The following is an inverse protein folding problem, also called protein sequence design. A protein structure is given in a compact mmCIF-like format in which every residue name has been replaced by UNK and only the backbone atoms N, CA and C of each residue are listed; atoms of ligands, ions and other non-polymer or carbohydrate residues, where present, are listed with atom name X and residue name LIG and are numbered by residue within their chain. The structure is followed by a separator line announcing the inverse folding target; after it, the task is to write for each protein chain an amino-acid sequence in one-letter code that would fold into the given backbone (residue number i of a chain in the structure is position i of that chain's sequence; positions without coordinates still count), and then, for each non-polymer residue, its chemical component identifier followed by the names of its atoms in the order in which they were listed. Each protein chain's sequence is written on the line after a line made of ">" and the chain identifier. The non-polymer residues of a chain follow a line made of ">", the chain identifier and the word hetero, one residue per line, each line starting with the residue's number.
data_IF_391893336194
#
_entry.id   IF_391893336194
#
_cell.length_a   1.000
_cell.length_b   1.000
_cell.length_c   1.000
_cell.angle_alpha   90.00
_cell.angle_beta   90.00
_cell.angle_gamma   90.00
#
_symmetry.space_group_name_H-M   'P 1'
#
loop_
_entity.id
_entity.type
_entity.pdbx_description
1 polymer ?
#
# COMPACT_ATOMS: atom_id res chain seq x y z
N UNK A 1 -7.84 18.89 6.12
CA UNK A 1 -9.14 18.87 5.44
C UNK A 1 -9.65 17.81 4.23
N UNK A 2 -10.84 17.28 4.79
CA UNK A 2 -11.15 16.22 3.93
C UNK A 2 -10.94 16.34 2.46
N UNK A 3 -10.35 15.14 1.82
CA UNK A 3 -10.12 14.93 0.52
C UNK A 3 -11.47 15.09 -0.58
N UNK A 4 -11.40 15.80 -1.16
CA UNK A 4 -13.13 15.40 -2.36
C UNK A 4 -11.75 15.61 -4.01
N UNK A 5 -12.12 14.56 -4.56
CA UNK A 5 -11.80 14.76 -6.33
C UNK A 5 -12.35 16.27 -7.06
N UNK A 6 -11.88 16.97 -7.68
CA UNK A 6 -12.36 17.48 -8.31
C UNK A 6 -13.36 17.52 -9.29
N UNK A 7 -14.10 17.28 -9.68
CA UNK A 7 -14.61 18.31 -10.58
C UNK A 7 -14.29 18.55 -12.18
N UNK A 8 -14.02 17.87 -13.20
CA UNK A 8 -13.11 18.15 -14.41
C UNK A 8 -13.89 18.17 -15.86
N UNK A 9 -14.40 19.31 -16.33
CA UNK A 9 -15.20 18.90 -17.29
C UNK A 9 -14.30 18.72 -18.78
N UNK A 10 -12.94 18.96 -18.79
CA UNK A 10 -12.60 18.48 -19.75
C UNK A 10 -12.27 16.60 -19.89
N UNK A 11 -11.95 16.14 -18.42
CA UNK A 11 -11.54 15.31 -18.42
C UNK A 11 -13.00 14.26 -18.63
N UNK A 12 -14.09 14.58 -18.17
CA UNK A 12 -15.85 14.42 -18.67
C UNK A 12 -15.60 14.42 -20.21
N UNK A 13 -15.58 15.45 -20.94
CA UNK A 13 -15.57 15.37 -22.28
C UNK A 13 -14.62 13.94 -22.93
N UNK A 14 -13.47 13.74 -22.15
CA UNK A 14 -12.38 13.19 -23.03
C UNK A 14 -13.42 11.65 -22.62
N UNK A 15 -13.10 11.73 -20.98
CA UNK A 15 -14.12 9.93 -21.25
C UNK A 15 -15.51 9.50 -21.60
N UNK A 16 -16.09 10.82 -22.59
CA UNK A 16 -17.20 10.17 -23.36
C UNK A 16 -17.01 9.95 -24.53
N UNK A 17 -15.74 10.59 -25.17
CA UNK A 17 -15.41 9.80 -25.98
C UNK A 17 -14.41 8.44 -26.01
N UNK A 18 -13.72 7.80 -24.90
CA UNK A 18 -13.25 7.02 -24.80
C UNK A 18 -14.28 5.49 -25.38
N UNK A 19 -13.47 4.64 -25.76
CA UNK A 19 -14.08 2.95 -25.98
C UNK A 19 -13.47 2.15 -24.83
N UNK A 20 -14.49 1.07 -24.97
CA UNK A 20 -14.12 0.13 -23.32
C UNK A 20 -12.79 0.09 -23.21
N UNK A 21 -11.83 -0.01 -24.32
CA UNK A 21 -10.72 -0.68 -24.06
C UNK A 21 -9.44 0.94 -23.32
N UNK A 22 -9.99 2.04 -24.15
CA UNK A 22 -9.41 3.24 -23.00
C UNK A 22 -9.46 3.21 -21.86
N UNK A 23 -11.15 3.16 -21.65
CA UNK A 23 -11.52 3.36 -20.51
C UNK A 23 -10.57 2.48 -19.42
N UNK A 24 -11.07 1.05 -20.00
CA UNK A 24 -10.45 0.46 -18.95
C UNK A 24 -8.64 -0.07 -18.49
N UNK A 25 -8.00 1.03 -19.44
CA UNK A 25 -6.77 1.02 -18.93
C UNK A 25 -6.71 2.32 -18.08
N UNK A 26 -7.68 3.38 -17.78
CA UNK A 26 -8.14 4.27 -16.76
C UNK A 26 -8.22 3.76 -15.45
N UNK A 27 -8.23 2.28 -15.27
CA UNK A 27 -9.37 2.06 -14.32
C UNK A 27 -8.32 0.58 -13.72
N UNK A 28 -7.02 0.34 -14.01
CA UNK A 28 -6.13 -0.64 -13.68
C UNK A 28 -4.87 -0.27 -13.25
N UNK A 29 -4.23 -1.06 -12.57
CA UNK A 29 -2.70 -0.43 -12.19
C UNK A 29 -1.77 -1.58 -12.27
N UNK A 30 -1.54 -2.04 -13.68
CA UNK A 30 -0.49 -3.44 -13.85
C UNK A 30 1.05 -3.01 -13.44
N UNK A 31 1.44 -4.35 -12.90
CA UNK A 31 2.58 -4.34 -12.52
C UNK A 31 3.67 -4.81 -14.23
N UNK A 32 5.00 -4.66 -13.78
CA UNK A 32 5.92 -4.87 -15.17
C UNK A 32 6.40 -5.99 -14.68
N UNK A 33 5.61 -7.61 -15.49
CA UNK A 33 6.23 -8.64 -15.48
C UNK A 33 6.98 -9.18 -16.71
N UNK A 34 6.52 -8.83 -17.96
CA UNK A 34 6.77 -9.44 -18.75
C UNK A 34 7.30 -9.03 -20.29
N UNK A 35 6.41 -7.57 -19.97
CA UNK A 35 7.05 -7.30 -21.61
C UNK A 35 6.83 -5.28 -21.25
N UNK A 36 7.42 -4.31 -21.56
CA UNK A 36 7.21 -3.35 -21.61
C UNK A 36 6.03 -2.48 -22.61
N UNK A 37 5.37 -3.59 -23.68
CA UNK A 37 4.40 -3.15 -24.32
C UNK A 37 3.08 -3.31 -23.68
N UNK A 38 2.56 -4.15 -22.61
CA UNK A 38 1.61 -4.30 -21.85
C UNK A 38 1.01 -2.86 -21.26
N UNK A 39 2.15 -2.14 -20.64
CA UNK A 39 1.36 -1.03 -19.75
C UNK A 39 2.16 0.37 -20.02
N UNK A 40 2.52 0.55 -21.41
CA UNK A 40 2.17 1.95 -22.12
C UNK A 40 0.90 2.35 -22.63
N UNK A 41 -0.14 2.02 -22.35
CA UNK A 41 -1.33 2.10 -22.25
C UNK A 41 -2.04 2.39 -20.95
N UNK A 42 -1.74 1.60 -20.07
CA UNK A 42 -2.27 2.26 -18.89
C UNK A 42 -1.94 3.34 -18.12
N UNK A 43 -2.44 4.50 -17.47
CA UNK A 43 -2.25 5.44 -16.48
C UNK A 43 -1.78 5.20 -15.49
N UNK A 44 -1.57 4.40 -14.54
CA UNK A 44 -0.84 3.67 -13.87
C UNK A 44 -0.20 2.67 -13.88
N UNK A 45 1.08 2.67 -13.10
CA UNK A 45 2.10 1.31 -13.32
C UNK A 45 2.62 1.08 -11.80
N UNK A 46 2.47 -0.10 -11.47
CA UNK A 46 3.58 -0.88 -9.89
C UNK A 46 4.64 -1.21 -10.63
N UNK A 47 5.79 -0.84 -9.81
CA UNK A 47 7.13 -1.09 -9.86
C UNK A 47 7.34 -2.10 -8.89
N UNK A 48 7.60 -3.10 -9.34
CA UNK A 48 8.37 -3.84 -8.26
C UNK A 48 9.52 -3.67 -7.59
N UNK A 49 9.92 -4.10 -6.36
CA UNK A 49 11.60 -3.39 -5.53
C UNK A 49 12.24 -4.09 -6.11
N UNK A 50 13.23 -2.94 -6.70
CA UNK A 50 15.09 -3.31 -7.29
C UNK A 50 15.59 -2.11 -7.17
N UNK A 51 17.04 -2.41 -7.65
CA UNK A 51 17.69 -0.63 -7.20
C UNK A 51 17.48 0.24 -8.19
N UNK A 52 17.76 1.71 -6.99
CA UNK A 52 17.68 2.23 -7.73
C UNK A 52 17.74 3.10 -9.28
N UNK A 53 18.85 2.51 -9.94
CA UNK A 53 19.06 2.90 -11.05
C UNK A 53 18.21 2.16 -12.47
N UNK A 54 17.93 0.50 -11.64
CA UNK A 54 17.12 -0.05 -12.78
C UNK A 54 15.15 0.59 -12.47
N UNK A 55 14.92 0.72 -11.31
CA UNK A 55 13.62 1.36 -11.62
C UNK A 55 14.00 2.85 -12.22
N UNK A 56 14.85 3.64 -11.97
CA UNK A 56 14.41 5.12 -12.97
C UNK A 56 14.08 4.87 -14.29
N UNK A 57 15.49 3.56 -14.50
CA UNK A 57 15.72 3.26 -16.08
C UNK A 57 14.34 2.93 -16.46
N UNK A 58 13.59 1.94 -15.66
CA UNK A 58 12.29 1.42 -16.27
C UNK A 58 11.26 2.39 -16.42
N UNK A 59 11.03 3.27 -15.58
CA UNK A 59 10.48 4.62 -15.49
C UNK A 59 10.55 5.49 -16.48
N UNK A 60 12.05 5.76 -17.11
CA UNK A 60 12.36 6.53 -17.96
C UNK A 60 12.10 6.13 -19.35
N UNK A 61 12.12 4.80 -19.71
CA UNK A 61 11.94 4.07 -20.65
C UNK A 61 10.31 3.88 -20.64
N UNK A 62 9.40 3.37 -19.81
CA UNK A 62 8.13 3.59 -19.88
C UNK A 62 7.14 5.29 -20.56
N UNK A 63 8.02 6.09 -19.65
CA UNK A 63 7.75 7.48 -20.26
C UNK A 63 7.30 7.72 -21.05
N UNK A 64 9.12 7.26 -21.85
CA UNK A 64 9.38 7.79 -23.39
C UNK A 64 8.51 7.14 -24.44
N UNK A 65 7.67 6.14 -23.98
CA UNK A 65 6.95 5.19 -24.88
C UNK A 65 5.81 5.73 -24.92
N UNK A 66 4.83 6.15 -23.69
CA UNK A 66 3.33 6.84 -23.42
C UNK A 66 2.89 8.10 -24.43
N UNK A 67 2.39 8.42 -24.94
CA UNK A 67 1.61 9.81 -24.63
C UNK A 67 0.50 10.29 -23.94
N UNK A 68 0.58 9.79 -22.89
CA UNK A 68 -0.47 10.46 -22.44
C UNK A 68 1.17 10.52 -20.42
N UNK A 69 0.78 10.94 -19.77
CA UNK A 69 1.21 11.16 -18.23
C UNK A 69 0.42 9.95 -17.67
N UNK A 70 1.61 8.87 -16.56
CA UNK A 70 1.23 8.03 -16.22
C UNK A 70 1.79 8.72 -14.71
N UNK A 71 0.97 7.67 -13.46
CA UNK A 71 2.02 7.78 -12.04
C UNK A 71 2.50 6.56 -11.83
N UNK A 72 3.49 6.34 -11.33
CA UNK A 72 4.19 5.13 -10.95
C UNK A 72 4.14 4.99 -9.57
N UNK A 73 3.93 3.90 -8.80
CA UNK A 73 3.60 3.37 -8.01
C UNK A 73 4.12 1.83 -7.67
N UNK A 74 4.74 1.93 -5.94
CA UNK A 74 5.68 0.82 -5.54
C UNK A 74 5.36 1.06 -3.71
N UNK A 75 5.63 -0.40 -3.13
CA UNK A 75 5.47 -0.31 -1.56
C UNK A 75 6.40 0.37 -0.88
N UNK A 76 6.55 1.08 -0.21
CA UNK A 76 7.19 1.96 0.35
C UNK A 76 6.53 1.86 2.13
N UNK A 77 6.37 1.09 3.05
CA UNK A 77 5.69 1.25 4.21
C UNK A 77 6.72 1.88 5.20
N UNK A 78 8.14 1.88 5.13
CA UNK A 78 8.70 1.90 6.18
C UNK A 78 10.04 2.44 5.75
N UNK A 79 9.54 3.88 4.52
CA UNK A 79 10.79 4.47 3.76
C UNK A 79 11.56 3.82 2.26
N UNK A 80 11.57 4.90 1.78
CA UNK A 80 12.07 4.66 0.22
C UNK A 80 13.37 3.49 0.59
N UNK A 81 13.78 2.58 1.22
CA UNK A 81 14.60 1.68 0.79
C UNK A 81 14.14 0.52 1.37
N UNK A 82 12.25 0.28 1.82
CA UNK A 82 12.19 -0.89 1.44
C UNK A 82 11.91 -1.26 0.14
N UNK A 83 11.87 -0.67 -0.48
CA UNK A 83 11.45 -0.90 -2.02
C UNK A 83 12.79 -0.56 -2.89
N UNK A 84 13.39 0.74 -2.98
CA UNK A 84 14.55 0.98 -3.67
C UNK A 84 15.87 1.21 -3.15
N UNK A 85 16.21 -0.77 -3.43
CA UNK A 85 17.73 -0.59 -3.15
C UNK A 85 18.68 0.64 -3.40
N UNK A 86 19.70 0.90 -2.49
CA UNK A 86 20.05 2.29 -2.58
C UNK A 86 19.46 3.64 -2.07
N UNK A 87 18.13 4.07 -1.71
CA UNK A 87 17.97 4.66 -0.95
C UNK A 87 17.58 4.36 0.78
N UNK A 88 17.45 5.38 1.31
CA UNK A 88 17.60 5.25 2.76
C UNK A 88 16.95 4.28 3.63
N UNK A 89 17.56 3.30 4.05
CA UNK A 89 16.79 2.39 5.01
C UNK A 89 16.45 2.90 6.24
N UNK A 90 14.95 2.85 6.21
CA UNK A 90 14.28 2.68 7.93
C UNK A 90 14.08 1.36 8.48
N UNK A 91 14.02 1.27 9.85
CA UNK A 91 12.90 0.48 10.30
C UNK A 91 11.97 0.46 10.25
N UNK A 92 11.17 -1.01 10.56
CA UNK A 92 9.80 -1.03 10.27
C UNK A 92 8.86 0.10 10.94
N UNK A 93 7.76 0.43 10.98
CA UNK A 93 6.34 1.54 11.44
C UNK A 93 6.53 1.03 12.73
N UNK A 94 6.63 -1.07 13.48
CA UNK A 94 6.76 -0.74 14.73
C UNK A 94 7.98 -0.46 15.49
N UNK A 95 8.95 0.17 14.55
CA UNK A 95 10.28 0.64 15.17
C UNK A 95 10.18 2.08 15.16
N UNK A 96 9.47 2.68 14.69
CA UNK A 96 9.11 3.86 14.61
C UNK A 96 8.13 4.54 15.82
N UNK A 97 6.97 3.78 16.11
CA UNK A 97 6.43 3.58 17.27
C UNK A 97 7.43 3.12 18.45
N UNK A 98 8.02 2.54 18.77
CA UNK A 98 8.90 1.81 19.95
C UNK A 98 10.04 2.69 20.18
N UNK A 99 10.37 3.73 18.71
CA UNK A 99 11.38 5.16 19.66
C UNK A 99 11.04 6.18 19.92
N UNK A 100 9.34 5.81 20.01
CA UNK A 100 8.63 7.23 21.08
C UNK A 100 8.51 8.38 20.10
N UNK A 101 9.10 8.89 19.76
CA UNK A 101 8.97 10.32 18.85
C UNK A 101 8.47 10.00 17.61
N UNK A 102 7.42 10.66 17.29
CA UNK A 102 6.24 10.94 16.44
C UNK A 102 6.85 11.79 15.03
N UNK A 103 8.06 12.55 15.30
CA UNK A 103 9.23 13.42 14.61
C UNK A 103 10.06 12.48 13.71
N UNK A 104 10.21 11.76 14.12
CA UNK A 104 11.20 10.22 13.10
C UNK A 104 10.17 9.52 12.35
N UNK A 105 8.86 9.40 12.26
CA UNK A 105 7.88 8.47 11.55
C UNK A 105 7.60 10.19 10.52
N UNK A 106 7.37 11.18 10.90
CA UNK A 106 7.61 12.57 9.79
C UNK A 106 8.70 12.17 8.75
N UNK A 107 9.41 12.41 9.67
CA UNK A 107 10.98 12.19 8.76
C UNK A 107 11.08 11.34 7.86
N UNK A 108 10.83 9.61 8.36
CA UNK A 108 10.72 8.68 7.38
C UNK A 108 9.80 8.86 6.19
N UNK A 109 8.73 9.49 6.12
CA UNK A 109 8.09 9.63 5.23
C UNK A 109 8.70 10.57 4.17
N UNK A 110 9.14 11.38 5.14
CA UNK A 110 9.69 12.84 3.93
C UNK A 110 10.98 12.13 3.12
N UNK A 111 11.62 11.68 3.77
CA UNK A 111 12.31 10.87 2.86
C UNK A 111 11.96 9.37 2.32
N UNK A 112 11.10 9.25 2.52
CA UNK A 112 10.48 8.15 1.65
C UNK A 112 10.12 8.98 0.53
N UNK A 113 9.38 10.27 0.44
CA UNK A 113 9.14 11.00 -0.65
C UNK A 113 10.25 11.52 -1.39
N UNK A 114 10.83 12.40 -0.55
CA UNK A 114 12.12 12.95 -1.22
C UNK A 114 12.74 11.63 -2.46
N UNK A 115 13.00 10.85 -1.86
CA UNK A 115 14.07 9.67 -2.39
C UNK A 115 13.13 8.88 -3.76
N UNK A 116 12.29 8.64 -3.46
CA UNK A 116 11.15 7.92 -4.49
C UNK A 116 10.86 8.63 -5.84
N UNK A 117 10.45 10.01 -5.55
CA UNK A 117 10.37 11.16 -6.43
C UNK A 117 11.59 11.62 -7.01
N UNK A 118 12.50 11.27 -6.74
CA UNK A 118 14.04 11.38 -7.54
C UNK A 118 14.33 10.30 -8.46
N UNK A 119 13.26 9.18 -8.35
CA UNK A 119 13.57 8.03 -9.11
C UNK A 119 12.24 7.98 -10.20
N UNK A 120 11.44 9.13 -9.97
CA UNK A 120 10.22 9.27 -10.93
C UNK A 120 9.00 8.26 -10.12
N UNK A 121 8.81 8.06 -9.12
CA UNK A 121 7.88 7.35 -8.15
C UNK A 121 6.91 8.84 -7.85
N UNK A 122 5.46 8.24 -8.12
CA UNK A 122 4.36 9.35 -7.49
C UNK A 122 3.67 8.69 -6.60
N UNK A 123 3.29 7.76 -5.89
CA UNK A 123 2.58 7.26 -5.02
C UNK A 123 3.21 5.94 -4.24
N UNK A 124 2.52 5.51 -3.55
CA UNK A 124 3.00 4.53 -2.63
C UNK A 124 1.89 3.94 -2.06
N UNK A 125 2.21 2.87 -1.93
CA UNK A 125 0.83 1.36 -1.23
C UNK A 125 1.11 1.83 0.44
N UNK A 126 1.54 2.56 1.49
CA UNK A 126 1.55 2.98 2.65
C UNK A 126 1.12 4.06 3.44
N UNK A 127 0.81 4.13 4.67
CA UNK A 127 1.26 3.69 5.33
C UNK A 127 0.44 2.41 5.54
N UNK A 128 0.32 1.48 6.54
CA UNK A 128 -0.05 0.46 6.97
C UNK A 128 -0.48 0.65 8.06
N UNK A 129 -2.03 0.86 8.27
CA UNK A 129 -2.88 0.86 9.25
C UNK A 129 -3.59 -0.08 10.52
N UNK A 130 -3.19 -1.02 9.97
CA UNK A 130 -3.25 -2.54 10.58
C UNK A 130 -2.80 -2.55 12.24
N UNK A 131 -4.05 -3.06 13.17
CA UNK A 131 -3.94 -2.85 14.17
C UNK A 131 -3.50 -4.34 14.99
N UNK A 132 -2.35 -4.40 15.48
CA UNK A 132 -1.73 -5.73 15.67
C UNK A 132 -2.38 -6.33 16.92
N UNK A 133 -3.32 -7.06 16.89
CA UNK A 133 -5.13 -7.56 17.42
C UNK A 133 -4.36 -9.21 17.58
N UNK A 134 -3.74 -9.56 16.89
CA UNK A 134 -3.58 -11.27 16.78
C UNK A 134 -1.76 -11.61 16.47
N UNK A 135 -0.85 -11.80 17.42
CA UNK A 135 0.55 -11.92 17.91
C UNK A 135 0.84 -13.25 16.37
N UNK A 136 -0.10 -13.88 15.99
CA UNK A 136 -0.01 -14.71 15.00
C UNK A 136 -0.39 -14.45 13.63
N UNK A 137 -1.09 -13.39 13.79
CA UNK A 137 -1.02 -12.87 11.94
C UNK A 137 0.02 -12.45 11.57
N UNK A 138 0.14 -13.60 10.29
CA UNK A 138 1.58 -13.25 9.13
C UNK A 138 1.45 -12.24 8.31
N UNK A 139 0.20 -11.12 8.71
CA UNK A 139 0.11 -9.94 7.78
C UNK A 139 0.84 -8.90 8.28
N UNK A 140 0.47 -8.57 9.79
CA UNK A 140 0.81 -7.44 10.59
C UNK A 140 1.92 -7.18 11.50
N UNK A 141 2.52 -8.64 12.21
CA UNK A 141 3.73 -8.37 12.76
C UNK A 141 4.29 -7.05 12.85
N UNK A 142 5.90 -6.98 12.11
CA UNK A 142 6.15 -5.57 11.99
C UNK A 142 5.69 -4.12 11.52
N UNK A 143 5.04 -4.69 10.41
CA UNK A 143 4.58 -3.76 9.59
C UNK A 143 3.17 -2.72 10.25
N UNK A 144 2.62 -3.55 11.25
CA UNK A 144 2.19 -2.42 12.40
C UNK A 144 2.71 -1.93 13.60
N UNK A 145 2.34 -0.47 13.54
CA UNK A 145 2.95 0.38 14.37
C UNK A 145 2.51 -0.17 16.07
N UNK A 146 1.52 -0.88 16.21
CA UNK A 146 1.03 -1.20 17.98
C UNK A 146 -0.25 -1.82 17.66
N UNK A 147 -0.34 -2.63 18.64
CA UNK A 147 -1.29 -3.19 19.32
C UNK A 147 -2.16 -2.16 19.95
N UNK A 148 -2.19 -0.75 20.11
CA UNK A 148 -2.91 0.26 20.29
C UNK A 148 -3.07 1.15 19.51
N UNK A 149 -4.52 1.24 18.86
CA UNK A 149 -5.19 2.31 18.00
C UNK A 149 -4.69 3.94 17.72
N UNK A 150 -4.78 4.01 18.87
CA UNK A 150 -3.95 5.47 19.08
C UNK A 150 -2.27 5.86 18.55
N UNK A 151 -1.65 4.87 18.98
CA UNK A 151 -0.53 4.60 18.63
C UNK A 151 -0.19 3.90 17.16
N UNK A 152 -1.45 3.83 16.40
CA UNK A 152 -1.39 2.97 15.55
C UNK A 152 -1.50 4.53 14.44
N UNK A 153 -2.59 5.04 15.09
CA UNK A 153 -2.95 6.79 14.19
C UNK A 153 -2.55 7.34 14.07
N UNK A 154 -1.09 7.74 15.84
CA UNK A 154 -0.31 8.66 15.20
C UNK A 154 1.04 8.74 14.60
N UNK A 155 1.58 7.39 14.77
CA UNK A 155 2.92 7.01 13.99
C UNK A 155 2.28 7.01 12.52
N UNK A 156 1.42 6.46 12.01
CA UNK A 156 1.10 6.31 10.74
C UNK A 156 0.77 7.44 9.63
N UNK A 157 0.26 8.62 10.49
CA UNK A 157 -0.17 9.74 10.67
C UNK A 157 0.98 11.00 10.18
N UNK A 158 1.84 10.57 11.15
CA UNK A 158 3.22 11.27 10.60
C UNK A 158 3.51 10.63 9.58
N UNK A 159 4.13 9.40 9.68
CA UNK A 159 4.24 9.34 8.27
C UNK A 159 4.13 9.30 7.06
N UNK A 160 2.71 9.75 7.29
CA UNK A 160 1.47 9.72 5.89
C UNK A 160 1.56 11.20 5.71
N UNK A 161 1.74 12.03 6.92
CA UNK A 161 1.90 13.49 6.63
C UNK A 161 3.08 13.66 5.64
N UNK A 162 4.44 13.23 6.21
CA UNK A 162 5.75 13.68 5.58
C UNK A 162 5.58 12.60 4.02
N UNK A 163 4.94 11.80 3.43
CA UNK A 163 4.68 11.90 1.94
C UNK A 163 4.14 12.93 1.76
N UNK A 164 3.09 13.23 2.05
CA UNK A 164 2.21 14.39 1.37
C UNK A 164 3.09 15.32 1.60
N UNK A 165 3.59 15.99 2.35
CA UNK A 165 3.98 17.49 2.34
C UNK A 165 5.01 17.39 1.32
N UNK A 166 5.41 16.46 1.32
CA UNK A 166 6.79 16.03 -0.22
C UNK A 166 6.20 15.91 -1.54
N UNK A 167 5.20 15.77 -1.67
CA UNK A 167 4.17 15.46 -3.06
C UNK A 167 4.16 14.30 -3.55
N UNK A 168 4.46 13.04 -2.61
CA UNK A 168 4.20 11.73 -2.91
C UNK A 168 2.71 11.27 -2.41
N UNK A 169 1.84 10.46 -2.99
CA UNK A 169 0.70 10.12 -2.87
C UNK A 169 0.93 8.97 -1.78
N UNK A 170 -0.06 9.17 -0.65
CA UNK A 170 0.24 7.79 0.50
C UNK A 170 -1.46 6.91 0.29
N UNK A 171 -0.99 5.74 0.37
CA UNK A 171 -2.21 4.79 0.58
C UNK A 171 -2.62 4.47 1.73
N UNK A 172 -3.58 4.18 2.25
CA UNK A 172 -4.11 3.92 3.79
C UNK A 172 -4.35 2.26 3.17
N UNK A 173 -4.11 0.94 4.40
CA UNK A 173 -4.07 -0.53 3.91
C UNK A 173 -3.85 -1.31 5.06
N UNK A 174 -4.60 -2.19 5.41
CA UNK A 174 -5.91 -2.51 4.45
C UNK A 174 -7.35 -2.58 5.00
N UNK A 175 -8.14 -1.95 4.12
CA UNK A 175 -9.48 -1.63 4.70
C UNK A 175 -10.23 -2.75 4.34
N UNK A 176 -10.75 -3.49 5.37
CA UNK A 176 -11.42 -2.57 6.48
C UNK A 176 -10.62 -3.12 7.63
N UNK A 177 -9.38 -3.33 7.66
CA UNK A 177 -8.30 -3.82 8.67
C UNK A 177 -7.93 -4.96 8.95
N UNK A 178 -6.84 -5.29 8.47
CA UNK A 178 -6.11 -6.43 9.44
C UNK A 178 -5.23 -6.96 10.36
N UNK A 179 -4.99 -7.84 11.01
CA UNK A 179 -4.29 -8.48 12.16
C UNK A 179 -4.98 -8.92 13.17
N UNK A 180 -6.35 -8.99 12.67
CA UNK A 180 -6.89 -10.27 13.98
C UNK A 180 -7.00 -11.23 13.78
N UNK A 181 -6.70 -11.64 12.38
CA UNK A 181 -6.69 -13.64 11.98
C UNK A 181 -5.25 -13.53 11.72
N UNK A 182 -5.46 -15.38 11.92
CA UNK A 182 -3.86 -15.70 11.80
C UNK A 182 -3.64 -16.52 9.86
N UNK A 183 -4.90 -16.31 9.08
CA UNK A 183 -4.88 -16.21 7.89
C UNK A 183 -4.53 -15.00 7.26
N UNK A 184 -3.40 -15.58 5.72
CA UNK A 184 -3.22 -14.70 5.12
C UNK A 184 -3.86 -14.33 4.17
N UNK A 185 -4.00 -13.09 3.74
CA UNK A 185 -5.04 -12.82 2.39
C UNK A 185 -4.60 -13.15 0.99
N UNK A 186 -3.12 -13.61 1.08
CA UNK A 186 -2.79 -14.40 -0.17
C UNK A 186 -2.79 -15.15 -0.52
N UNK A 187 -3.20 -15.98 0.26
CA UNK A 187 -3.72 -17.72 0.46
C UNK A 187 -5.52 -17.81 0.78
N UNK A 188 -5.81 -17.36 1.37
CA UNK A 188 -7.32 -17.18 1.06
C UNK A 188 -7.75 -15.85 2.22
N UNK A 189 -9.28 -15.70 1.46
CA UNK A 189 -10.47 -14.63 2.38
C UNK A 189 -9.58 -14.20 3.44
N UNK A 190 -9.11 -13.76 4.16
CA UNK A 190 -8.76 -13.39 5.80
C UNK A 190 -10.49 -12.53 6.12
N UNK A 191 -10.49 -12.44 7.64
CA UNK A 191 -11.72 -12.05 8.08
C UNK A 191 -11.18 -11.15 9.92
N UNK A 192 -11.85 -9.92 9.55
CA UNK A 192 -11.96 -9.36 10.83
C UNK A 192 -12.85 -9.97 11.78
N UNK A 193 -12.64 -10.91 12.25
CA UNK A 193 -13.73 -11.15 13.67
C UNK A 193 -14.23 -9.79 14.43
N UNK A 194 -13.73 -8.92 14.66
CA UNK A 194 -14.40 -7.85 15.67
C UNK A 194 -16.05 -7.77 15.27
N UNK A 195 -16.57 -7.48 16.64
CA UNK A 195 -17.90 -6.89 16.91
C UNK A 195 -18.39 -5.38 16.00
N UNK A 196 -19.16 -4.72 15.64
CA UNK A 196 -19.24 -3.59 15.32
C UNK A 196 -19.16 -2.54 16.30
N UNK A 197 -19.47 -2.49 17.49
CA UNK A 197 -18.57 -1.73 18.51
C UNK A 197 -17.28 -1.77 18.60
N UNK A 198 -16.44 -2.76 18.45
CA UNK A 198 -15.39 -3.01 18.54
C UNK A 198 -14.58 -2.25 17.20
N UNK A 199 -15.24 -2.46 15.94
CA UNK A 199 -14.61 -1.72 14.69
C UNK A 199 -14.67 -0.92 14.79
N UNK A 200 -15.98 -0.24 14.95
CA UNK A 200 -16.15 1.43 15.20
C UNK A 200 -15.10 2.12 15.85
N UNK A 201 -14.86 1.72 17.60
CA UNK A 201 -14.31 1.88 18.47
C UNK A 201 -12.55 1.75 17.82
N UNK A 202 -12.14 1.23 16.83
CA UNK A 202 -10.72 0.76 16.80
C UNK A 202 -10.77 1.46 14.91
N UNK A 203 -10.72 0.27 13.96
CA UNK A 203 -10.53 0.74 12.75
C UNK A 203 -11.76 1.90 11.86
N UNK A 204 -12.72 1.85 12.31
CA UNK A 204 -13.22 2.87 11.97
C UNK A 204 -13.31 3.97 12.54
N UNK A 205 -12.79 4.59 13.98
CA UNK A 205 -12.00 5.20 14.13
C UNK A 205 -10.71 5.80 13.27
N UNK A 206 -9.87 4.80 12.99
CA UNK A 206 -8.78 5.43 12.85
C UNK A 206 -9.20 5.97 11.20
N UNK A 207 -9.98 4.98 10.17
CA UNK A 207 -10.13 5.94 8.55
C UNK A 207 -11.08 7.04 9.09
N UNK A 208 -12.04 7.39 9.83
CA UNK A 208 -12.61 8.24 10.17
C UNK A 208 -11.14 9.60 10.19
N UNK A 209 -10.55 9.64 10.76
CA UNK A 209 -9.43 10.05 11.16
C UNK A 209 -8.58 11.04 10.26
N UNK A 210 -8.23 9.70 9.50
CA UNK A 210 -7.21 9.68 8.06
C UNK A 210 -8.28 10.53 7.02
N UNK A 211 -9.50 10.15 6.60
CA UNK A 211 -10.68 10.64 6.18
C UNK A 211 -10.46 12.40 6.06
N UNK A 212 -10.83 12.78 7.06
CA UNK A 212 -10.88 13.72 8.16
C UNK A 212 -9.48 14.52 7.41
N UNK A 213 -8.56 14.01 7.77
CA UNK A 213 -7.09 14.72 7.84
C UNK A 213 -6.57 14.70 5.95
N UNK A 214 -7.57 14.09 4.82
CA UNK A 214 -7.44 14.33 3.75
C UNK A 214 -6.72 13.20 3.05
N UNK A 215 -6.76 12.09 3.74
CA UNK A 215 -6.15 10.81 2.81
C UNK A 215 -7.03 10.81 1.11
N UNK A 216 -6.18 10.32 0.52
CA UNK A 216 -6.57 10.25 -0.89
C UNK A 216 -6.83 8.83 -2.01
N UNK A 217 -5.95 8.23 -0.80
CA UNK A 217 -6.38 6.52 -1.73
C UNK A 217 -6.33 5.50 -0.49
N UNK A 218 -7.61 4.53 -0.89
CA UNK A 218 -7.52 3.81 0.35
C UNK A 218 -7.92 1.95 -0.68
N UNK A 219 -6.83 1.44 0.13
CA UNK A 219 -6.49 0.00 -0.68
C UNK A 219 -7.52 -0.83 0.11
N UNK A 220 -8.71 -1.82 -0.46
CA UNK A 220 -9.29 -2.37 -0.21
C UNK A 220 -8.96 -3.88 -0.20
N UNK A 221 -8.50 -4.45 1.25
CA UNK A 221 -8.22 -5.83 1.02
C UNK A 221 -9.32 -6.67 1.12
N UNK A 222 -8.39 -7.97 0.75
CA UNK A 222 -9.42 -9.27 0.67
C UNK A 222 -9.41 -10.22 2.13
N UNK A 223 -10.68 -9.24 2.73
CA UNK A 223 -10.25 -9.09 4.06
C UNK A 223 -11.88 -9.13 4.55
N UNK A 224 -12.81 -9.85 4.69
CA UNK A 224 -14.21 -10.04 4.87
C UNK A 224 -14.42 -9.39 7.01
N UNK A 225 -15.47 -8.51 6.42
CA UNK A 225 -16.01 -7.91 8.28
C UNK A 225 -17.60 -7.76 8.28
N UNK A 226 -17.66 -9.66 8.95
CA UNK A 226 -19.44 -10.03 9.56
C UNK A 226 -20.03 -8.76 9.84
N UNK A 227 -19.42 -8.08 10.87
CA UNK A 227 -19.80 -7.08 11.29
C UNK A 227 -20.55 -6.06 10.56
N UNK A 228 -20.62 -6.19 9.54
CA UNK A 228 -20.99 -5.24 8.43
C UNK A 228 -21.31 -5.70 7.43
N UNK A 229 -21.37 -6.53 6.71
CA UNK A 229 -22.02 -7.77 5.61
C UNK A 229 -22.71 -8.53 5.74
N UNK A 230 -23.38 -9.43 4.50
CA UNK A 230 -24.08 -10.48 5.09
C UNK A 230 -23.41 -11.36 4.03
N UNK A 231 -23.09 -13.09 4.58
CA UNK A 231 -22.94 -13.67 3.77
C UNK A 231 -23.72 -14.03 2.41
N UNK A 232 -23.11 -14.33 1.39
CA UNK A 232 -23.41 -14.90 -0.11
C UNK A 232 -24.41 -15.77 0.20
N UNK A 233 -25.02 -16.35 -1.24
CA UNK A 233 -25.94 -17.65 -1.67
C UNK A 233 -25.01 -19.08 -1.06
N UNK A 234 -23.59 -18.86 -1.28
CA UNK A 234 -23.23 -19.68 -0.35
C UNK A 234 -22.89 -19.82 0.86
N UNK A 235 -23.31 -19.31 1.99
CA UNK A 235 -22.70 -19.54 3.05
C UNK A 235 -21.25 -18.26 3.36
N UNK A 236 -20.74 -17.43 2.67
CA UNK A 236 -19.54 -17.34 2.21
C UNK A 236 -19.91 -15.66 2.92
N UNK A 237 -18.61 -15.21 3.90
CA UNK A 237 -18.53 -13.16 3.87
C UNK A 237 -17.48 -12.67 2.72
N UNK A 238 -18.20 -12.04 1.83
CA UNK A 238 -17.72 -11.97 0.67
C UNK A 238 -16.17 -11.04 1.32
N UNK A 239 -15.32 -10.39 -0.02
CA UNK A 239 -14.23 -10.21 1.03
C UNK A 239 -14.45 -8.44 0.54
N UNK A 240 -14.33 -7.28 1.28
CA UNK A 240 -13.90 -6.17 1.64
C UNK A 240 -13.94 -5.33 0.07
N UNK A 241 -12.96 -6.05 -0.69
CA UNK A 241 -12.75 -5.70 -2.40
C UNK A 241 -13.92 -5.78 -3.00
N UNK A 242 -14.96 -6.92 -2.57
CA UNK A 242 -15.81 -7.64 -3.63
C UNK A 242 -17.25 -6.71 -2.86
N UNK A 243 -17.21 -6.60 -1.89
CA UNK A 243 -18.62 -6.31 -1.11
C UNK A 243 -19.03 -4.70 -0.95
N UNK A 244 -20.45 -4.44 -1.61
CA UNK A 244 -20.83 -3.44 -1.99
C UNK A 244 -21.38 -2.79 -0.41
N UNK A 245 -21.81 -3.38 0.67
CA UNK A 245 -22.08 -2.86 1.54
C UNK A 245 -20.88 -2.69 2.22
N UNK A 246 -19.31 -2.74 2.45
CA UNK A 246 -18.53 -2.36 3.32
C UNK A 246 -17.55 -0.85 2.04
N UNK A 247 -17.74 -1.38 0.94
CA UNK A 247 -16.75 -0.25 -0.36
C UNK A 247 -17.77 1.22 -0.31
N UNK A 248 -19.14 0.65 -0.38
CA UNK A 248 -20.28 1.74 -0.51
C UNK A 248 -21.15 2.34 0.29
N UNK A 249 -21.30 1.10 1.07
CA UNK A 249 -22.26 1.75 2.71
C UNK A 249 -21.51 1.96 3.38
N UNK A 250 -20.68 1.61 3.76
CA UNK A 250 -19.34 1.69 5.31
C UNK A 250 -18.60 2.68 4.75
N UNK A 251 -17.73 2.38 3.79
CA UNK A 251 -16.20 3.46 3.58
C UNK A 251 -16.44 5.06 3.03
N UNK A 252 -18.04 4.60 2.01
CA UNK A 252 -18.06 5.92 0.95
C UNK A 252 -19.12 6.67 1.99
N UNK A 253 -20.51 6.12 2.27
CA UNK A 253 -21.67 6.97 2.92
C UNK A 253 -21.32 7.13 4.32
N UNK A 254 -21.08 5.92 4.92
CA UNK A 254 -21.03 6.02 6.51
C UNK A 254 -19.90 6.72 6.75
N UNK A 255 -18.78 6.47 6.51
CA UNK A 255 -17.14 6.94 6.59
C UNK A 255 -17.23 8.16 6.10
N UNK A 256 -17.75 8.35 5.23
CA UNK A 256 -17.57 9.99 3.96
C UNK A 256 -16.46 9.96 3.30
N UNK A 257 -15.70 8.45 2.55
CA UNK A 257 -14.51 8.83 1.66
C UNK A 257 -14.97 9.34 0.37
N UNK A 258 -14.36 10.28 -0.13
CA UNK A 258 -14.33 10.23 -1.42
C UNK A 258 -13.45 10.25 -2.27
N UNK A 259 -12.07 9.67 -1.61
CA UNK A 259 -10.78 9.72 -2.53
C UNK A 259 -10.82 8.26 -3.39
N UNK A 260 -10.15 7.58 -3.70
CA UNK A 260 -9.54 6.74 -4.63
C UNK A 260 -9.68 5.17 -4.14
N UNK A 261 -10.65 4.62 -4.24
CA UNK A 261 -10.67 3.03 -3.46
C UNK A 261 -9.59 2.12 -4.98
N UNK A 262 -8.55 1.68 -4.24
CA UNK A 262 -7.82 0.39 -4.72
C UNK A 262 -8.08 -0.79 -4.71
N UNK A 263 -7.84 -1.75 -5.30
CA UNK A 263 -7.57 -3.18 -4.69
C UNK A 263 -7.04 -3.54 -3.84
N UNK A 264 -6.38 -4.50 -3.09
CA UNK A 264 -5.32 -5.12 -3.40
C UNK A 264 -4.67 -5.90 -4.38
N UNK A 265 -3.67 -6.63 -4.69
CA UNK A 265 -2.91 -7.48 -5.56
C UNK A 265 -4.31 -8.46 -6.24
N UNK A 266 -4.83 -8.71 -7.60
CA UNK A 266 -5.98 -9.26 -7.98
C UNK A 266 -6.04 -10.44 -7.73
N UNK A 267 -3.94 -10.84 -8.06
CA UNK A 267 -3.60 -12.34 -8.08
C UNK A 267 -3.65 -13.15 -7.14
N UNK A 268 -4.39 -12.16 -5.72
CA UNK A 268 -4.15 -13.27 -4.72
C UNK A 268 -5.00 -13.86 -3.75
N UNK A 269 -5.32 -15.14 -3.60
CA UNK A 269 -5.86 -15.91 -3.56
C UNK A 269 -7.56 -15.78 -2.86
N UNK A 270 -7.20 -14.48 -1.60
CA UNK A 270 -8.40 -13.31 -1.43
C UNK A 270 -9.15 -13.12 -2.27
N UNK A 271 -8.96 -12.87 -3.34
CA UNK A 271 -9.81 -12.19 -4.47
C UNK A 271 -9.73 -13.09 -5.51
N UNK A 272 -8.78 -13.90 -6.06
CA UNK A 272 -8.91 -14.43 -6.94
C UNK A 272 -9.53 -16.26 -6.81
N UNK A 273 -9.51 -16.54 -5.94
CA UNK A 273 -9.57 -17.90 -4.61
C UNK A 273 -11.57 -17.31 -4.90
N UNK A 274 -11.83 -16.94 -4.21
CA UNK A 274 -13.56 -16.24 -3.95
C UNK A 274 -14.30 -16.35 -5.11
N UNK A 275 -13.86 -16.10 -6.04
CA UNK A 275 -14.90 -16.53 -7.48
C UNK A 275 -14.20 -16.10 -8.99
N UNK A 276 -14.69 -16.35 -9.73
CA UNK A 276 -14.08 -16.16 -10.72
C UNK A 276 -13.49 -14.97 -11.14
N UNK A 277 -11.99 -14.89 -11.76
CA UNK A 277 -11.14 -13.66 -11.47
C UNK A 277 -11.87 -12.54 -12.58
N UNK A 278 -12.86 -12.93 -13.53
CA UNK A 278 -13.20 -11.91 -14.16
C UNK A 278 -14.32 -11.29 -13.62
N UNK A 279 -15.34 -12.45 -13.04
CA UNK A 279 -16.24 -11.88 -12.49
C UNK A 279 -15.56 -11.19 -10.95
N UNK A 280 -14.94 -11.40 -10.20
CA UNK A 280 -14.43 -10.78 -9.23
C UNK A 280 -14.07 -9.10 -9.73
N UNK A 281 -13.36 -9.14 -10.98
CA UNK A 281 -12.64 -7.60 -11.56
C UNK A 281 -13.98 -6.85 -11.86
N UNK A 282 -15.03 -7.05 -12.17
CA UNK A 282 -16.44 -6.34 -12.46
C UNK A 282 -17.43 -6.06 -11.08
N UNK A 283 -17.00 -7.02 -10.14
CA UNK A 283 -18.21 -6.88 -8.88
C UNK A 283 -17.16 -5.83 -8.03
N UNK A 284 -16.06 -5.68 -8.16
CA UNK A 284 -14.96 -4.95 -7.47
C UNK A 284 -15.51 -3.45 -7.93
N UNK A 285 -15.15 -3.15 -9.13
CA UNK A 285 -16.32 -1.70 -10.04
C UNK A 285 -17.55 -1.83 -9.00
N UNK A 286 -18.22 -2.83 -9.05
CA UNK A 286 -19.90 -2.50 -8.88
C UNK A 286 -19.77 -1.95 -7.45
N UNK A 287 -19.04 -2.86 -6.55
CA UNK A 287 -19.02 -2.38 -5.28
C UNK A 287 -18.87 -1.38 -4.88
N UNK A 288 -17.89 -0.79 -5.68
CA UNK A 288 -17.56 0.67 -5.35
C UNK A 288 -15.83 1.31 -5.91
N UNK A 289 -15.36 0.38 -6.11
CA UNK A 289 -13.69 0.26 -6.43
C UNK A 289 -13.55 1.15 -7.32
N UNK A 290 -12.66 1.67 -7.88
CA UNK A 290 -12.10 2.93 -8.82
C UNK A 290 -10.92 2.61 -9.44
N UNK A 291 -10.12 1.38 -9.08
CA UNK A 291 -8.61 0.72 -9.65
C UNK A 291 -8.26 -0.62 -9.38
N UNK A 292 -7.93 -1.32 -10.20
CA UNK A 292 -7.37 -2.84 -10.24
C UNK A 292 -6.26 -2.89 -10.04
N UNK A 293 -5.36 -3.48 -8.87
CA UNK A 293 -4.35 -3.60 -8.55
C UNK A 293 -3.75 -5.07 -9.41
N UNK A 294 -2.52 -5.03 -10.18
CA UNK A 294 -2.30 -5.97 -11.30
C UNK A 294 -3.12 -6.45 -12.26
N UNK A 295 -3.89 -5.72 -12.16
CA UNK A 295 -5.01 -6.09 -13.58
C UNK A 295 -4.60 -5.77 -14.93
N UNK A 296 -4.16 -7.00 -15.65
CA UNK A 296 -3.73 -6.49 -17.49
C UNK A 296 -5.03 -6.13 -17.84
N UNK A 297 -5.22 -5.14 -19.07
CA UNK A 297 -6.29 -5.05 -20.05
C UNK A 297 -6.18 -5.55 -21.41
N UNK A 298 -5.65 -7.10 -21.01
CA UNK A 298 -5.43 -7.73 -22.22
C UNK A 298 -6.60 -7.93 -23.14
N UNK A 299 -6.75 -8.31 -24.52
CA UNK A 299 -7.67 -8.85 -25.23
C UNK A 299 -8.91 -9.34 -24.56
N UNK A 300 -8.73 -10.79 -23.75
CA UNK A 300 -9.43 -11.33 -23.39
C UNK A 300 -10.12 -10.60 -22.04
N UNK A 301 -9.59 -9.82 -20.88
CA UNK A 301 -10.10 -9.33 -20.45
C UNK A 301 -10.79 -7.90 -20.94
N UNK A 302 -11.17 -7.69 -21.94
CA UNK A 302 -11.49 -6.31 -22.65
C UNK A 302 -12.96 -7.41 -23.10
N UNK A 303 -12.59 -8.55 -23.43
CA UNK A 303 -14.03 -9.54 -24.14
C UNK A 303 -14.41 -9.94 -22.99
N UNK A 304 -14.09 -10.41 -22.00
CA UNK A 304 -14.89 -10.66 -20.63
C UNK A 304 -15.94 -9.45 -19.86
N UNK A 305 -15.27 -8.51 -20.29
CA UNK A 305 -15.69 -7.05 -19.70
C UNK A 305 -17.26 -6.56 -20.52
N UNK A 306 -16.83 -6.56 -22.11
CA UNK A 306 -17.70 -6.54 -22.82
C UNK A 306 -19.22 -7.64 -22.68
N UNK A 307 -18.40 -9.03 -22.79
CA UNK A 307 -19.93 -10.05 -21.91
C UNK A 307 -21.00 -9.80 -21.04
N UNK A 308 -20.14 -8.91 -19.70
CA UNK A 308 -20.32 -8.47 -18.95
C UNK A 308 -21.37 -7.40 -18.82
N UNK A 309 -21.11 -6.47 -19.58
CA UNK A 309 -21.76 -5.42 -20.09
C UNK A 309 -22.94 -5.58 -21.27
N UNK A 310 -22.91 -6.50 -21.90
CA UNK A 310 -23.84 -7.22 -22.57
C UNK A 310 -25.16 -8.12 -22.01
N UNK A 311 -24.84 -8.42 -20.68
CA UNK A 311 -25.44 -9.45 -20.36
C UNK A 311 -26.04 -8.30 -18.82
N UNK A 312 -25.55 -7.47 -18.84
CA UNK A 312 -26.41 -6.22 -17.89
C UNK A 312 -25.49 -6.66 -16.60
N UNK A 313 -24.86 -7.42 -16.43
CA UNK A 313 -23.81 -7.66 -14.95
C UNK A 313 -23.29 -6.57 -14.51
N UNK A 314 -22.67 -5.73 -15.84
CA UNK A 314 -22.29 -4.32 -15.40
C UNK A 314 -22.48 -3.12 -16.54
N UNK A 315 -22.23 -2.02 -16.19
CA UNK A 315 -22.56 -0.75 -16.87
C UNK A 315 -21.26 -0.07 -17.57
N UNK A 316 -21.72 0.25 -18.71
CA UNK A 316 -20.82 1.37 -19.55
C UNK A 316 -20.56 2.25 -18.28
N UNK A 317 -21.64 2.61 -17.85
CA UNK A 317 -21.68 4.21 -16.63
C UNK A 317 -20.97 4.13 -15.55
N UNK A 318 -21.05 2.52 -15.02
CA UNK A 318 -19.65 2.41 -14.10
C UNK A 318 -18.40 2.82 -14.17
N UNK A 319 -18.32 1.59 -15.63
CA UNK A 319 -16.66 2.11 -16.21
C UNK A 319 -16.27 3.15 -16.66
N UNK A 320 -17.04 3.88 -17.16
CA UNK A 320 -16.64 5.65 -17.06
C UNK A 320 -16.54 6.24 -16.16
N UNK A 321 -17.32 6.30 -15.29
CA UNK A 321 -17.44 6.30 -14.21
C UNK A 321 -16.18 6.43 -12.89
N UNK A 322 -15.40 5.30 -13.33
CA UNK A 322 -14.64 4.97 -12.37
C UNK A 322 -13.47 6.06 -13.13
N UNK A 323 -13.19 5.42 -14.71
CA UNK A 323 -12.16 6.00 -15.36
C UNK A 323 -11.91 7.35 -15.82
N UNK A 324 -13.49 7.97 -15.17
CA UNK A 324 -13.65 9.80 -14.78
C UNK A 324 -12.81 10.12 -13.70
N UNK A 325 -13.34 9.36 -12.68
CA UNK A 325 -12.49 9.61 -11.35
C UNK A 325 -10.77 9.37 -11.24
N UNK A 326 -10.60 8.55 -11.86
CA UNK A 326 -8.83 8.12 -12.18
C UNK A 326 -8.30 9.24 -12.63
N UNK A 327 -9.11 9.69 -13.40
CA UNK A 327 -8.17 10.97 -14.27
C UNK A 327 -8.30 12.31 -14.27
N UNK A 328 -9.42 12.09 -13.44
CA UNK A 328 -9.61 13.59 -12.28
C UNK A 328 -8.15 13.52 -11.33
N UNK A 329 -8.35 12.53 -10.79
CA UNK A 329 -7.06 12.27 -9.83
C UNK A 329 -5.64 12.55 -10.15
N UNK A 330 -5.53 11.78 -11.30
CA UNK A 330 -3.92 12.45 -12.11
C UNK A 330 -4.19 13.55 -12.53
N UNK A 331 -4.87 14.15 -12.72
CA UNK A 331 -5.11 15.37 -13.58
C UNK A 331 -4.82 16.38 -12.47
N UNK A 332 -5.36 16.26 -11.48
CA UNK A 332 -5.17 17.43 -9.95
C UNK A 332 -4.01 17.00 -9.60
N UNK A 333 -3.08 15.64 -9.62
CA UNK A 333 -2.23 15.13 -8.97
C UNK A 333 -0.65 16.22 -9.71
N UNK A 334 -0.71 15.92 -10.89
CA UNK A 334 -0.36 16.48 -12.01
C UNK A 334 0.13 17.88 -11.98
N UNK A 335 -0.96 18.17 -11.58
CA UNK A 335 -1.32 20.15 -11.58
C UNK A 335 -0.83 20.84 -10.34
N UNK A 336 -0.60 19.63 -9.22
CA UNK A 336 0.08 19.85 -7.90
C UNK A 336 1.46 19.50 -7.69
N UNK A 337 1.91 18.90 -8.07
CA UNK A 337 3.34 18.10 -8.24
C UNK A 337 4.53 19.55 -8.81
N UNK A 338 4.56 20.13 -7.56
CA UNK A 338 5.91 20.76 -7.71
C UNK A 338 7.01 20.27 -7.77
N UNK A 339 7.97 21.28 -8.44
CA UNK A 339 9.30 20.63 -8.50
C UNK A 339 9.82 20.32 -7.11
N UNK A 340 11.07 18.71 -7.11
CA UNK A 340 11.05 18.70 -5.71
C UNK A 340 11.89 19.73 -5.31
N UNK A 341 12.16 20.42 -3.64
CA UNK A 341 12.90 21.22 -3.44
C UNK A 341 14.64 20.53 -3.43
N UNK A 342 15.28 21.80 -3.82
CA UNK A 342 16.44 21.19 -4.68
C UNK A 342 17.29 20.91 -3.04
N UNK A 343 16.95 20.63 -1.92
CA UNK A 343 17.61 20.26 -0.58
C UNK A 343 18.74 19.23 -0.70
N UNK A 344 19.62 19.08 -1.81
CA UNK A 344 20.30 17.74 -1.36
C UNK A 344 21.31 17.24 -0.86
N UNK A 345 21.33 18.27 0.24
CA UNK A 345 21.88 18.16 1.38
C UNK A 345 21.76 17.60 3.10
N UNK A 346 20.09 16.92 3.09
CA UNK A 346 19.79 16.24 3.94
C UNK A 346 20.49 14.58 4.16
N UNK A 347 20.85 14.38 4.85
CA UNK A 347 21.43 13.13 5.26
C UNK A 347 20.34 12.28 6.03
N UNK A 348 19.59 11.49 5.49
CA UNK A 348 18.37 10.80 6.24
C UNK A 348 18.83 9.56 7.01
N UNK A 349 20.07 9.14 6.54
CA UNK A 349 20.29 8.19 7.25
C UNK A 349 20.68 8.32 8.99
N UNK A 350 20.77 9.50 9.26
CA UNK A 350 21.29 10.09 10.29
C UNK A 350 19.78 9.98 11.49
N UNK A 351 18.76 9.63 10.46
CA UNK A 351 17.29 9.89 11.75
C UNK A 351 16.74 8.13 11.55
N UNK A 352 17.50 7.22 10.26
CA UNK A 352 17.32 6.14 10.33
C UNK A 352 17.80 5.23 11.60
N UNK A 353 19.33 6.11 11.65
CA UNK A 353 20.16 5.31 12.87
C UNK A 353 19.95 5.84 14.45
N UNK A 354 18.91 7.15 14.49
CA UNK A 354 18.72 7.69 15.42
C UNK A 354 17.40 6.95 15.87
N UNK A 355 15.92 6.16 14.96
CA UNK A 355 15.06 5.42 14.98
C UNK A 355 15.83 4.25 15.41
N UNK A 356 16.31 3.01 14.92
CA UNK A 356 17.42 1.83 15.36
C UNK A 356 17.34 2.32 16.69
N UNK A 357 18.34 3.45 17.13
CA UNK A 357 18.57 3.14 18.37
C UNK A 357 17.58 3.38 19.51
N UNK A 358 16.96 4.04 19.24
CA UNK A 358 15.71 4.51 20.51
C UNK A 358 14.71 3.55 20.00
N UNK A 359 14.71 2.73 19.52
CA UNK A 359 13.93 1.75 19.23
C UNK A 359 14.41 0.15 19.85
N UNK A 360 15.80 0.26 20.16
CA UNK A 360 16.20 -1.16 20.53
C UNK A 360 16.05 -1.40 22.35
N UNK A 361 15.57 -2.41 22.26
CA UNK A 361 15.18 -2.33 23.86
C UNK A 361 15.31 -3.82 24.37
N UNK A 362 15.76 -3.92 25.54
CA UNK A 362 15.95 -5.30 26.18
C UNK A 362 14.53 -5.88 26.74
N UNK A 363 14.12 -6.76 25.84
CA UNK A 363 12.67 -7.14 26.38
C UNK A 363 12.90 -8.53 27.78
N UNK A 364 14.43 -8.81 27.27
CA UNK A 364 14.47 -9.96 28.17
C UNK A 364 16.00 -10.65 28.55
N UNK A 365 16.64 -10.27 29.15
CA UNK A 365 17.94 -11.18 29.86
C UNK A 365 18.01 -11.33 31.32
N UNK A 366 17.81 -13.19 31.37
CA UNK A 366 17.71 -14.03 31.99
C UNK A 366 18.96 -13.87 32.79
N UNK A 367 19.89 -14.11 32.32
CA UNK A 367 21.28 -14.20 32.97
C UNK A 367 22.08 -13.00 33.26
N UNK A 368 21.34 -11.85 33.10
CA UNK A 368 22.47 -10.39 33.06
C UNK A 368 23.36 -9.95 32.24
N UNK A 369 23.34 -11.15 31.00
CA UNK A 369 24.51 -10.91 30.12
C UNK A 369 24.89 -9.67 28.94
N UNK A 370 23.89 -8.77 29.23
CA UNK A 370 24.13 -7.46 28.44
C UNK A 370 24.27 -6.44 29.25
N UNK A 371 25.15 -5.16 29.04
CA UNK A 371 25.76 -5.59 27.36
C UNK A 371 26.60 -6.79 27.65
N UNK A 372 26.96 -7.14 26.44
CA UNK A 372 28.06 -8.11 26.41
C UNK A 372 29.86 -7.69 26.47
N UNK A 373 30.27 -8.09 27.51
CA UNK A 373 31.90 -7.66 28.25
C UNK A 373 32.43 -8.14 26.71
N UNK A 374 33.38 -6.91 26.22
CA UNK A 374 34.39 -7.67 25.04
C UNK A 374 35.94 -7.72 25.63
N UNK A 375 36.06 -7.86 26.99
CA UNK A 375 36.95 -8.27 27.85
C UNK A 375 37.61 -10.00 27.62
N UNK A 376 37.39 -10.63 26.80
CA UNK A 376 37.03 -12.28 26.61
C UNK A 376 36.92 -12.55 25.64
N UNK A 377 37.54 -13.40 24.67
CA UNK A 377 37.32 -14.04 23.64
C UNK A 377 36.16 -14.51 23.70
N UNK A 378 34.98 -13.85 22.85
CA UNK A 378 33.20 -14.47 22.56
C UNK A 378 33.41 -15.54 21.21
N UNK A 379 32.68 -16.36 21.70
CA UNK A 379 31.89 -17.31 20.15
C UNK A 379 31.03 -17.10 20.04
N UNK A 380 30.13 -16.85 19.24
CA UNK A 380 29.35 -16.10 19.04
C UNK A 380 28.23 -17.72 17.73
N UNK A 381 27.22 -18.40 18.07
CA UNK A 381 26.52 -18.51 17.02
C UNK A 381 25.74 -17.90 16.54
N UNK A 382 25.62 -17.77 15.25
CA UNK A 382 24.59 -17.07 13.90
C UNK A 382 23.79 -17.69 13.50
N UNK A 383 22.70 -18.08 13.96
CA UNK A 383 21.64 -19.41 13.68
C UNK A 383 20.66 -18.19 12.82
N UNK A 384 20.23 -18.17 11.30
CA UNK A 384 19.83 -17.90 10.37
C UNK A 384 18.67 -18.86 10.25
N UNK A 385 17.57 -18.46 10.43
CA UNK A 385 16.22 -18.91 9.86
C UNK A 385 15.59 -17.70 9.34
N UNK A 386 15.78 -18.62 7.20
CA UNK A 386 14.94 -17.25 6.44
C UNK A 386 14.31 -18.07 5.43
N UNK A 387 13.65 -17.73 4.93
CA UNK A 387 13.20 -18.21 3.91
C UNK A 387 14.16 -17.33 2.52
N UNK A 388 14.34 -18.14 1.07
CA UNK A 388 14.62 -18.00 0.03
C UNK A 388 15.74 -16.87 -0.36
N UNK A 389 15.56 -15.21 0.12
CA UNK A 389 15.43 -14.32 -0.73
C UNK A 389 16.95 -13.17 -0.62
N UNK A 390 17.61 -13.00 0.87
CA UNK A 390 18.32 -11.91 0.28
C UNK A 390 19.71 -12.35 1.59
N UNK A 391 20.49 -13.24 1.08
CA UNK A 391 21.84 -13.21 2.41
C UNK A 391 22.40 -12.20 2.64
N UNK A 392 22.22 -11.08 1.99
CA UNK A 392 23.31 -10.33 1.93
C UNK A 392 23.29 -8.98 3.08
N UNK A 393 22.37 -8.91 3.46
CA UNK A 393 21.49 -8.53 4.87
C UNK A 393 22.45 -9.67 5.88
N UNK A 394 22.30 -10.64 5.61
CA UNK A 394 22.83 -11.69 6.78
C UNK A 394 24.02 -11.63 6.88
N UNK A 395 24.81 -11.50 5.79
CA UNK A 395 25.83 -11.75 5.64
C UNK A 395 27.02 -10.23 6.10
N UNK A 396 26.57 -9.20 5.49
CA UNK A 396 27.05 -8.04 6.77
C UNK A 396 26.68 -8.01 7.98
N UNK A 397 25.36 -8.71 8.42
CA UNK A 397 25.74 -8.69 9.80
C UNK A 397 26.71 -9.96 10.37
N UNK A 398 26.97 -10.76 9.53
CA UNK A 398 27.59 -11.99 10.13
C UNK A 398 29.26 -11.75 10.12
N UNK A 399 29.17 -10.57 9.14
CA UNK A 399 30.48 -10.00 8.95
C UNK A 399 31.01 -8.52 9.90
N UNK A 400 29.76 -8.21 10.51
CA UNK A 400 30.08 -6.93 11.40
C UNK A 400 30.53 -7.78 12.92
N UNK A 401 29.33 -8.86 13.14
CA UNK A 401 29.72 -9.80 14.37
C UNK A 401 31.20 -10.45 14.52
N UNK A 402 31.72 -10.77 13.25
CA UNK A 402 32.89 -11.45 13.00
C UNK A 402 34.27 -10.12 13.83
N UNK A 403 33.61 -8.89 13.36
CA UNK A 403 34.70 -7.83 13.97
C UNK A 403 35.08 -7.66 15.23
N UNK A 404 33.98 -8.59 15.89
CA UNK A 404 34.07 -8.35 17.35
C UNK A 404 34.13 -9.55 17.87
N UNK A 405 34.03 -11.12 17.43
CA UNK A 405 33.80 -12.29 18.45
C UNK A 405 33.63 -13.39 17.04
N UNK A 406 33.92 -14.51 17.45
CA UNK A 406 34.71 -15.67 16.14
C UNK A 406 33.39 -16.02 16.59
N UNK A 407 32.41 -15.88 15.05
CA UNK A 407 31.55 -16.29 14.56
C UNK A 407 31.37 -18.05 14.11
#
# INVERSE_FOLDING_TARGET
>A
MKYIIKENKMVLEKVNKMNLEELLNCIVCPNIVATQEDVTKAYFCFIHPNTYDNMKRKIENITSLNQHKMLFVTDMEAGAGSAIDGATRFPSMRAACEAGDENLAYLMGKAAAYEARKVGFHWTFGPCVDILGNHFSPMTSIRSASENKDDVLKYTAAYMRGLQDFGLIATLKHFPGDGYTMFDQHLTTSCNPLTKKQWDDSYGYIYQQFIHNGVKVIMAGHISLPAYDEKDSNGIYPPASLSYPLLTNLLKEKLGFEGIIISDATEMSGFCGYMNYYEACFAFFNAGGDCLLFAHPTEEFVDKMKEYIASGKLTMEVIQNRAYRMLCFLEEYVAQVNTLPENDKENFEIYANQMVDLSCKIYRDRNHILPIQLDKPLKIAHVVIACQYDFSLIEKFTKQLSSFASV
#
